data_IF_735608557219
#
_entry.id   IF_735608557219
#
_cell.length_a   1.000
_cell.length_b   1.000
_cell.length_c   1.000
_cell.angle_alpha   90.00
_cell.angle_beta   90.00
_cell.angle_gamma   90.00
#
_symmetry.space_group_name_H-M   'P 1'
#
loop_
_entity.id
_entity.type
_entity.pdbx_description
1 polymer ?
#
# COMPACT_ATOMS: atom_id res chain seq x y z
N UNK A 1 8.41 7.02 12.92
CA UNK A 1 8.32 7.09 14.11
C UNK A 1 7.12 5.71 14.94
N UNK A 2 7.85 5.84 16.24
CA UNK A 2 7.51 4.36 16.93
C UNK A 2 6.22 4.71 18.01
N UNK A 3 4.74 4.18 17.68
CA UNK A 3 4.31 4.06 18.99
C UNK A 3 4.55 3.65 20.02
N UNK A 4 4.09 4.59 21.54
CA UNK A 4 4.74 3.88 22.47
C UNK A 4 3.85 3.94 23.73
N UNK A 5 3.59 2.53 24.07
CA UNK A 5 2.89 2.99 25.50
C UNK A 5 3.41 3.50 26.95
N UNK A 6 2.74 4.37 27.78
CA UNK A 6 3.25 4.26 28.68
C UNK A 6 2.02 3.79 30.43
N UNK A 7 2.30 2.81 31.32
CA UNK A 7 1.49 3.05 32.47
C UNK A 7 2.01 3.48 33.80
N UNK A 8 2.91 4.42 33.62
CA UNK A 8 3.17 4.88 35.23
C UNK A 8 3.46 6.66 34.77
N UNK A 9 2.66 7.34 33.87
CA UNK A 9 2.66 8.69 33.32
C UNK A 9 4.46 9.33 32.64
N UNK A 10 4.62 8.15 32.10
CA UNK A 10 5.33 8.07 31.44
C UNK A 10 7.21 7.76 31.44
N UNK A 11 7.15 6.91 32.44
CA UNK A 11 8.09 7.32 32.83
C UNK A 11 9.31 5.88 32.17
N UNK A 12 8.18 5.15 31.85
CA UNK A 12 8.72 3.90 31.18
C UNK A 12 7.95 3.35 29.84
N UNK A 13 8.45 3.01 28.63
CA UNK A 13 7.70 3.37 27.65
C UNK A 13 7.84 1.81 26.76
N UNK A 14 6.88 1.23 26.35
CA UNK A 14 6.35 0.13 25.39
C UNK A 14 6.75 0.58 24.45
N UNK A 15 6.73 -0.49 23.44
CA UNK A 15 6.39 -0.52 21.90
C UNK A 15 4.61 -0.75 21.94
N UNK A 16 3.86 0.11 20.73
CA UNK A 16 2.85 -0.32 20.72
C UNK A 16 2.06 -0.51 19.52
N UNK A 17 3.12 -0.46 18.26
CA UNK A 17 2.69 -0.48 16.84
C UNK A 17 3.12 -1.49 16.36
N UNK A 18 3.13 -2.69 16.95
CA UNK A 18 3.57 -4.00 16.36
C UNK A 18 2.22 -4.15 15.59
N UNK A 19 2.92 -4.06 14.01
CA UNK A 19 1.96 -4.97 12.90
C UNK A 19 1.53 -3.61 12.79
N UNK A 20 1.38 -2.36 12.76
CA UNK A 20 1.11 -1.05 12.49
C UNK A 20 2.03 -0.71 11.57
N UNK A 21 1.26 0.19 10.69
CA UNK A 21 2.39 0.80 9.96
C UNK A 21 3.17 2.33 10.18
N UNK A 22 3.74 2.75 9.95
CA UNK A 22 4.54 3.39 10.91
C UNK A 22 4.26 4.90 10.11
N UNK A 23 4.37 5.61 10.65
CA UNK A 23 4.39 7.13 10.76
C UNK A 23 3.17 7.33 10.94
N UNK A 24 2.79 7.68 12.13
CA UNK A 24 2.04 8.07 13.11
C UNK A 24 1.32 9.63 13.15
N UNK A 25 -0.01 9.94 12.78
CA UNK A 25 -0.50 10.98 12.25
C UNK A 25 -1.17 11.61 13.31
N UNK A 26 -2.43 10.39 13.75
CA UNK A 26 -2.84 10.51 14.58
C UNK A 26 -3.58 9.13 15.59
N UNK A 27 -3.77 10.11 16.91
CA UNK A 27 -4.28 8.52 17.68
C UNK A 27 -5.83 9.45 18.47
N UNK A 28 -6.88 8.35 18.46
CA UNK A 28 -8.24 8.50 19.37
C UNK A 28 -8.60 7.13 20.38
N UNK A 29 -8.12 7.82 21.79
CA UNK A 29 -8.55 7.09 22.54
C UNK A 29 -9.92 6.87 22.98
N UNK A 30 -10.65 6.10 22.97
CA UNK A 30 -12.20 6.42 23.48
C UNK A 30 -11.80 6.70 25.22
N UNK A 31 -12.76 7.74 25.69
CA UNK A 31 -12.63 8.33 26.86
C UNK A 31 -13.74 7.62 28.00
N UNK A 32 -14.34 6.28 26.93
CA UNK A 32 -15.25 5.77 28.05
C UNK A 32 -14.66 4.14 27.91
N UNK A 33 -13.68 3.73 27.27
CA UNK A 33 -13.08 2.85 27.08
C UNK A 33 -11.89 2.47 26.31
N UNK A 34 -10.80 2.68 27.37
CA UNK A 34 -9.13 3.27 26.96
C UNK A 34 -8.78 2.04 25.83
N UNK A 35 -9.48 0.91 26.47
CA UNK A 35 -9.08 -0.47 25.20
C UNK A 35 -9.18 -0.32 23.93
N UNK A 36 -10.24 0.48 23.51
CA UNK A 36 -10.73 0.83 21.98
C UNK A 36 -9.87 2.37 21.17
N UNK A 37 -8.69 1.95 20.69
CA UNK A 37 -8.14 2.74 20.25
C UNK A 37 -8.24 3.03 18.39
N UNK A 38 -8.02 4.14 17.63
CA UNK A 38 -8.23 4.23 16.31
C UNK A 38 -6.78 5.06 16.12
N UNK A 39 -5.69 4.83 14.96
CA UNK A 39 -4.65 5.03 15.21
C UNK A 39 -4.62 5.43 13.23
N UNK A 40 -3.97 6.51 13.00
CA UNK A 40 -4.38 6.78 11.75
C UNK A 40 -2.75 7.39 11.37
N UNK A 41 -2.17 6.68 10.47
CA UNK A 41 -0.86 6.46 9.61
C UNK A 41 -1.21 6.78 8.26
N UNK A 42 0.15 6.75 7.46
CA UNK A 42 0.18 7.00 6.34
C UNK A 42 0.02 5.50 5.32
N UNK A 43 0.12 4.39 5.94
CA UNK A 43 -0.54 2.90 5.46
C UNK A 43 -2.18 3.35 5.72
N UNK A 44 -2.76 3.85 6.33
CA UNK A 44 -4.38 3.75 6.64
C UNK A 44 -4.64 3.99 8.17
N UNK A 45 -5.99 3.28 8.44
CA UNK A 45 -6.10 3.60 9.75
C UNK A 45 -6.24 1.93 10.41
N UNK A 46 -6.09 1.98 11.55
CA UNK A 46 -5.84 0.46 12.38
C UNK A 46 -7.08 0.76 13.95
N UNK A 47 -7.54 -0.48 14.14
CA UNK A 47 -8.61 -0.62 15.61
C UNK A 47 -7.74 -1.38 16.38
N UNK A 48 -7.29 -0.80 17.84
CA UNK A 48 -7.04 -1.86 18.63
C UNK A 48 -8.88 -1.70 19.54
N UNK A 49 -8.84 -3.12 20.23
CA UNK A 49 -9.83 -2.62 21.32
C UNK A 49 -9.45 -3.93 22.39
N UNK A 50 -7.77 -3.86 22.80
CA UNK A 50 -7.36 -4.25 24.06
C UNK A 50 -6.21 -3.30 23.95
N UNK A 51 -5.93 -2.05 24.07
CA UNK A 51 -5.30 -1.12 24.40
C UNK A 51 -3.95 -1.39 23.92
N UNK A 52 -3.67 -1.31 22.47
CA UNK A 52 -2.77 -1.18 21.37
C UNK A 52 -1.77 -3.18 21.65
N UNK A 53 -2.47 -3.70 22.06
CA UNK A 53 -1.94 -5.13 21.98
C UNK A 53 -1.97 -5.64 20.73
N UNK A 54 -2.61 -5.79 19.96
CA UNK A 54 -3.16 -6.12 18.75
C UNK A 54 -4.27 -4.85 18.07
N UNK A 55 -3.88 -4.98 16.57
CA UNK A 55 -4.54 -3.67 15.74
C UNK A 55 -4.78 -4.30 14.64
N UNK A 56 -6.47 -4.29 14.15
CA UNK A 56 -7.09 -4.17 13.06
C UNK A 56 -6.95 -3.23 12.04
N UNK A 57 -5.81 -3.79 10.42
CA UNK A 57 -5.89 -2.45 9.77
C UNK A 57 -7.88 -2.50 9.32
N UNK A 58 -8.00 -1.51 8.76
CA UNK A 58 -9.67 -0.86 8.42
C UNK A 58 -9.09 -1.19 7.22
N UNK A 59 -9.38 -2.32 5.80
CA UNK A 59 -9.08 -2.48 4.70
C UNK A 59 -10.10 -1.64 3.66
N UNK A 60 -11.43 -1.17 4.26
CA UNK A 60 -12.93 -1.07 3.40
C UNK A 60 -12.67 0.33 3.36
N UNK A 61 -11.74 1.29 3.17
CA UNK A 61 -11.59 2.62 3.37
C UNK A 61 -10.90 3.10 1.97
N UNK A 62 -11.58 4.05 1.28
CA UNK A 62 -11.29 4.53 -0.02
C UNK A 62 -9.86 5.68 0.23
N UNK A 63 -8.95 5.43 1.20
CA UNK A 63 -8.50 6.08 1.73
C UNK A 63 -7.06 6.28 1.41
N UNK A 64 -6.28 5.66 0.43
CA UNK A 64 -4.90 5.35 -0.21
C UNK A 64 -5.16 6.76 -1.05
N UNK A 65 -3.81 7.34 -1.40
CA UNK A 65 -2.97 7.98 -2.37
C UNK A 65 -2.88 7.71 -3.54
N UNK A 66 -3.29 7.48 -4.69
CA UNK A 66 -2.20 7.43 -5.83
C UNK A 66 -1.49 8.67 -6.05
N UNK A 67 -0.56 8.50 -6.59
CA UNK A 67 0.58 9.83 -7.17
C UNK A 67 0.60 9.57 -8.81
N UNK A 68 -0.02 8.72 -9.06
CA UNK A 68 -0.50 8.53 -10.61
C UNK A 68 -0.93 7.40 -10.88
N UNK A 69 -1.77 7.36 -12.10
CA UNK A 69 -2.28 6.20 -12.51
C UNK A 69 -2.50 5.97 -14.17
N UNK A 70 -2.22 4.92 -14.56
CA UNK A 70 -2.02 4.69 -16.00
C UNK A 70 -2.78 3.45 -16.42
N UNK A 71 -2.93 3.33 -17.16
CA UNK A 71 -3.58 1.89 -18.17
C UNK A 71 -2.47 1.02 -19.15
N UNK A 72 -2.89 -0.19 -19.45
CA UNK A 72 -2.36 -0.68 -20.06
C UNK A 72 -2.43 -0.21 -21.61
N UNK A 73 -2.11 -0.54 -22.64
CA UNK A 73 -2.69 -0.02 -24.25
C UNK A 73 -3.94 -1.21 -24.26
N UNK A 74 -5.26 -0.11 -24.92
CA UNK A 74 -6.61 -0.56 -24.62
C UNK A 74 -6.67 -1.43 -26.04
N UNK A 75 -5.46 -1.59 -26.88
CA UNK A 75 -5.60 -2.48 -28.28
C UNK A 75 -5.03 -4.08 -28.25
N UNK A 76 -4.32 -4.02 -26.72
CA UNK A 76 -4.25 -5.51 -25.95
C UNK A 76 -5.65 -5.70 -25.61
N UNK A 77 -6.02 -7.39 -25.18
CA UNK A 77 -7.48 -7.95 -25.34
C UNK A 77 -8.06 -7.53 -23.86
N UNK A 78 -8.97 -7.03 -23.85
CA UNK A 78 -10.01 -7.35 -22.39
C UNK A 78 -9.99 -8.65 -21.20
N UNK A 79 -9.87 -8.29 -20.14
CA UNK A 79 -9.65 -6.83 -19.29
C UNK A 79 -7.36 -6.38 -19.30
N UNK A 80 -8.08 -4.66 -19.43
CA UNK A 80 -6.42 -4.11 -19.46
C UNK A 80 -6.19 -4.18 -17.84
N UNK A 81 -4.79 -3.22 -17.73
CA UNK A 81 -4.18 -3.30 -16.75
C UNK A 81 -4.72 -1.85 -15.73
N UNK A 82 -4.93 -1.55 -14.62
CA UNK A 82 -4.91 -0.64 -14.08
C UNK A 82 -3.52 -0.48 -12.97
N UNK A 83 -3.07 0.51 -13.56
CA UNK A 83 -1.62 0.75 -12.42
C UNK A 83 -0.92 2.02 -11.69
N UNK A 84 -1.06 1.98 -10.49
CA UNK A 84 -0.56 2.92 -10.21
C UNK A 84 0.33 2.89 -8.80
N UNK A 85 0.91 4.02 -8.76
CA UNK A 85 1.99 4.00 -7.15
C UNK A 85 1.05 4.77 -6.20
N UNK A 86 1.45 4.04 -5.16
CA UNK A 86 0.71 4.77 -3.81
C UNK A 86 2.21 4.89 -2.53
N UNK A 87 1.16 6.20 -2.44
CA UNK A 87 2.18 6.88 -1.08
C UNK A 87 2.58 5.72 0.32
N UNK A 88 3.51 5.11 0.49
CA UNK A 88 4.19 3.85 1.49
C UNK A 88 3.53 2.69 0.93
N UNK A 89 2.90 2.62 0.30
CA UNK A 89 1.96 1.72 -0.04
C UNK A 89 2.48 1.02 -1.17
N UNK A 90 3.68 0.57 -1.92
CA UNK A 90 4.25 0.12 -2.72
C UNK A 90 3.75 0.74 -4.36
N UNK A 91 3.84 0.51 -5.49
CA UNK A 91 3.24 0.14 -6.62
C UNK A 91 2.75 -1.26 -7.28
N UNK A 92 1.35 -0.78 -7.43
CA UNK A 92 0.34 -1.64 -7.47
C UNK A 92 -0.65 -1.41 -8.88
N UNK A 93 -0.68 -3.13 -9.66
CA UNK A 93 -1.42 -3.19 -11.01
C UNK A 93 -2.57 -4.15 -10.59
N UNK A 94 -3.63 -4.21 -11.29
CA UNK A 94 -4.52 -4.65 -11.47
C UNK A 94 -5.64 -5.13 -12.73
N UNK A 95 -6.40 -5.92 -12.89
CA UNK A 95 -7.06 -5.94 -14.14
C UNK A 95 -8.43 -4.95 -13.99
N UNK A 96 -8.69 -4.56 -14.92
CA UNK A 96 -9.97 -3.53 -15.42
C UNK A 96 -11.09 -4.36 -15.23
N UNK A 97 -11.22 -5.51 -14.98
CA UNK A 97 -12.38 -6.22 -14.84
C UNK A 97 -11.88 -7.75 -14.30
N UNK A 98 -12.81 -8.44 -13.96
CA UNK A 98 -12.64 -9.92 -14.00
C UNK A 98 -13.74 -10.40 -14.65
N UNK A 99 -13.46 -11.64 -15.60
CA UNK A 99 -14.90 -12.53 -16.12
C UNK A 99 -15.94 -13.43 -15.06
N UNK A 100 -15.59 -13.17 -13.49
CA UNK A 100 -15.90 -13.69 -12.57
C UNK A 100 -17.30 -13.20 -12.40
N UNK A 101 -18.36 -13.24 -11.72
CA UNK A 101 -19.63 -12.86 -11.51
C UNK A 101 -19.50 -11.56 -10.29
N UNK A 102 -18.36 -11.53 -9.75
CA UNK A 102 -18.38 -10.62 -8.21
C UNK A 102 -17.76 -9.48 -9.21
N UNK A 103 -16.96 -9.57 -10.49
CA UNK A 103 -16.17 -8.45 -10.45
C UNK A 103 -14.48 -8.46 -10.12
N UNK A 104 -13.99 -7.61 -9.99
CA UNK A 104 -12.48 -6.73 -8.99
C UNK A 104 -13.15 -6.58 -7.98
N UNK A 105 -13.07 -7.33 -6.65
CA UNK A 105 -13.24 -6.81 -5.12
C UNK A 105 -11.98 -6.88 -4.10
N UNK A 106 -10.99 -6.63 -4.66
CA UNK A 106 -10.04 -5.94 -3.56
C UNK A 106 -8.69 -6.50 -4.03
N UNK A 107 -7.99 -6.46 -2.98
CA UNK A 107 -6.55 -6.97 -2.90
C UNK A 107 -6.23 -7.96 -3.57
N UNK A 108 -6.65 -9.11 -3.85
CA UNK A 108 -6.56 -10.32 -4.12
C UNK A 108 -6.44 -10.42 -5.96
N UNK A 109 -7.24 -9.27 -6.42
CA UNK A 109 -7.14 -9.28 -7.60
C UNK A 109 -6.60 -7.93 -8.23
N UNK A 110 -4.98 -7.45 -7.28
CA UNK A 110 -3.93 -6.69 -7.79
C UNK A 110 -3.01 -7.63 -7.08
N UNK A 111 -1.76 -6.65 -7.61
CA UNK A 111 -0.33 -7.27 -7.33
C UNK A 111 0.21 -5.64 -7.22
N UNK A 112 1.27 -6.21 -6.15
CA UNK A 112 2.06 -5.30 -6.03
C UNK A 112 3.37 -5.46 -7.02
N UNK A 113 4.12 -4.77 -7.17
CA UNK A 113 5.63 -4.84 -7.88
C UNK A 113 7.15 -4.12 -7.40
N UNK A 114 6.69 -2.61 -7.07
CA UNK A 114 7.62 -1.91 -7.05
C UNK A 114 7.53 -1.84 -5.48
N UNK A 115 8.47 -1.76 -4.05
CA UNK A 115 8.43 -1.26 -2.84
C UNK A 115 8.59 0.56 -2.41
N UNK A 116 8.23 0.99 -1.78
CA UNK A 116 8.13 2.53 -0.99
C UNK A 116 7.11 3.08 -1.20
N UNK A 117 7.42 3.99 -1.71
CA UNK A 117 6.24 5.31 -2.59
C UNK A 117 6.45 4.41 -3.94
N UNK A 118 5.50 4.17 -4.21
CA UNK A 118 4.56 3.85 -5.60
C UNK A 118 4.81 5.34 -6.29
N UNK A 119 5.97 5.81 -7.31
CA UNK A 119 5.14 6.81 -7.94
C UNK A 119 4.94 6.48 -9.49
N UNK A 120 5.44 6.62 -10.72
CA UNK A 120 4.93 5.77 -11.90
C UNK A 120 4.78 4.75 -11.90
N UNK A 121 3.94 4.34 -12.64
CA UNK A 121 3.81 2.74 -12.58
C UNK A 121 2.80 2.89 -14.19
N UNK A 122 3.46 1.75 -14.93
CA UNK A 122 3.00 2.02 -16.34
C UNK A 122 3.66 0.82 -17.15
N UNK A 123 2.42 -0.02 -17.91
CA UNK A 123 3.09 -0.92 -18.10
C UNK A 123 3.22 -1.04 -19.41
N UNK A 124 4.55 -1.59 -20.51
CA UNK A 124 5.13 -1.06 -21.37
C UNK A 124 4.10 -1.64 -22.88
N UNK A 125 4.18 -0.74 -23.82
CA UNK A 125 3.15 -0.38 -24.51
C UNK A 125 3.13 -1.93 -25.88
N UNK A 126 4.36 -2.20 -25.66
CA UNK A 126 4.41 -3.60 -26.78
C UNK A 126 4.15 -4.84 -25.85
N UNK A 127 4.47 -4.89 -24.40
CA UNK A 127 3.98 -6.13 -23.72
C UNK A 127 3.91 -5.98 -22.06
N UNK A 128 2.55 -5.45 -22.24
CA UNK A 128 1.48 -5.26 -20.83
C UNK A 128 2.06 -6.76 -19.53
N UNK A 129 2.84 -7.75 -19.63
CA UNK A 129 3.70 -8.23 -19.30
C UNK A 129 4.87 -7.38 -18.25
N UNK A 130 5.12 -6.84 -19.04
CA UNK A 130 6.44 -5.64 -18.25
C UNK A 130 6.10 -4.39 -18.15
N UNK A 131 6.32 -3.91 -17.02
CA UNK A 131 5.41 -2.90 -16.57
C UNK A 131 6.91 -2.17 -15.98
N UNK A 132 6.90 -0.73 -15.71
CA UNK A 132 7.93 0.32 -15.47
C UNK A 132 7.40 1.03 -14.06
N UNK A 133 8.07 0.91 -13.57
CA UNK A 133 8.02 2.21 -12.10
C UNK A 133 8.74 2.51 -11.43
N UNK A 134 8.46 3.85 -10.78
CA UNK A 134 9.60 4.73 -10.06
C UNK A 134 9.19 4.57 -8.57
N UNK A 135 10.06 4.83 -7.75
CA UNK A 135 9.95 5.32 -6.65
C UNK A 135 9.99 6.78 -6.05
N UNK A 136 9.62 7.61 -5.27
CA UNK A 136 10.28 8.60 -4.27
C UNK A 136 11.59 9.56 -4.55
N UNK A 137 12.39 8.46 -4.29
CA UNK A 137 13.71 8.70 -4.28
C UNK A 137 14.22 8.91 -6.06
N UNK A 138 13.77 8.78 -7.31
CA UNK A 138 13.60 7.96 -8.36
C UNK A 138 14.66 6.69 -8.77
N UNK A 139 14.40 6.29 -8.29
CA UNK A 139 14.80 4.94 -8.26
C UNK A 139 14.00 3.91 -9.44
N UNK A 140 14.29 2.90 -10.42
CA UNK A 140 13.60 2.89 -11.84
C UNK A 140 13.64 1.73 -11.63
N UNK A 141 12.64 0.53 -11.47
CA UNK A 141 12.67 -0.44 -11.58
C UNK A 141 11.35 -1.15 -13.02
N UNK A 142 12.15 -2.06 -13.42
CA UNK A 142 11.37 -3.15 -14.83
C UNK A 142 10.79 -4.23 -13.94
N UNK A 143 9.61 -4.90 -13.97
CA UNK A 143 8.96 -5.62 -13.74
C UNK A 143 8.92 -6.50 -14.62
N UNK A 144 9.06 -7.86 -14.71
CA UNK A 144 7.91 -9.15 -15.72
C UNK A 144 7.27 -9.44 -15.35
N UNK A 145 6.13 -9.62 -15.24
CA UNK A 145 4.65 -10.12 -14.14
C UNK A 145 4.85 -12.07 -14.97
N UNK A 146 5.09 -12.24 -16.10
CA UNK A 146 5.36 -14.12 -16.44
C UNK A 146 6.09 -14.02 -15.50
N UNK A 147 7.36 -13.60 -15.20
CA UNK A 147 8.56 -14.42 -14.13
C UNK A 147 8.63 -14.27 -13.27
N UNK A 148 7.54 -13.08 -13.04
CA UNK A 148 7.91 -12.27 -11.62
C UNK A 148 9.29 -11.85 -11.24
N UNK A 149 9.91 -11.33 -12.46
CA UNK A 149 11.55 -10.84 -12.09
C UNK A 149 11.53 -9.17 -12.03
N UNK A 150 12.31 -8.77 -10.82
CA UNK A 150 12.83 -7.38 -11.35
C UNK A 150 13.60 -7.19 -11.65
N UNK A 151 14.04 -5.47 -11.91
CA UNK A 151 15.16 -5.72 -11.92
C UNK A 151 15.28 -3.95 -12.13
N UNK A 152 16.49 -3.22 -11.28
CA UNK A 152 16.90 -1.62 -11.62
C UNK A 152 17.23 -1.24 -12.52
N UNK A 153 17.16 -0.09 -13.16
CA UNK A 153 17.12 -0.06 -14.79
C UNK A 153 17.46 1.59 -14.63
N UNK A 154 18.00 1.74 -12.90
CA UNK A 154 18.58 3.74 -13.14
C UNK A 154 19.83 3.85 -14.01
N UNK A 155 20.08 4.97 -14.62
CA UNK A 155 21.21 5.19 -16.00
C UNK A 155 22.65 5.18 -14.79
N UNK A 156 22.46 5.44 -13.76
CA UNK A 156 23.54 5.80 -12.85
C UNK A 156 23.87 5.04 -11.26
N UNK A 157 24.66 4.03 -11.18
CA UNK A 157 24.72 3.77 -9.53
C UNK A 157 25.54 4.67 -8.99
#
# INVERSE_FOLDING_TARGET
>A
MKLMESKDGGKHMFYADRGVHVDHHAIWIDPRNPNRIIQGNDGGVYLSLDGGKHWRYLDNLPIEQFYQVATSPSDHPWPYLICGGLQDNDAWCGASSDYRRGGVTGKQDWFEFSGGDGQYAVAAPSDSSIIYSTTDDGYATVYNRATERRRGINPYV
#
